data_IF_348917418815
#
_entry.id   IF_348917418815
#
_cell.length_a   1.000
_cell.length_b   1.000
_cell.length_c   1.000
_cell.angle_alpha   90.00
_cell.angle_beta   90.00
_cell.angle_gamma   90.00
#
_symmetry.space_group_name_H-M   'P 1'
#
loop_
_entity.id
_entity.type
_entity.pdbx_description
1 polymer ?
#
# COMPACT_ATOMS: atom_id res chain seq x y z
N UNK A 1 20.01 55.17 35.29
CA UNK A 1 19.59 53.98 34.31
C UNK A 1 20.76 53.21 33.40
N UNK A 2 20.76 52.25 33.47
CA UNK A 2 22.12 51.67 32.50
C UNK A 2 21.70 51.55 31.63
N UNK A 3 22.54 51.54 30.33
CA UNK A 3 22.09 51.56 28.64
C UNK A 3 21.86 50.02 28.70
N UNK A 4 20.88 49.46 27.79
CA UNK A 4 20.38 48.28 27.50
C UNK A 4 21.79 47.92 26.55
N UNK A 5 22.90 46.85 26.93
CA UNK A 5 23.95 46.49 26.33
C UNK A 5 23.36 45.30 25.20
N UNK A 6 23.04 45.58 23.74
CA UNK A 6 22.77 44.39 22.86
C UNK A 6 23.56 43.18 22.76
N UNK A 7 22.79 42.27 23.19
CA UNK A 7 23.20 40.81 23.17
C UNK A 7 24.69 40.59 22.53
N UNK A 8 25.56 39.60 22.54
CA UNK A 8 26.70 39.80 22.61
C UNK A 8 26.51 38.88 20.86
N UNK A 9 27.33 39.20 20.08
CA UNK A 9 27.26 38.35 18.84
C UNK A 9 27.47 37.13 18.85
N UNK A 10 28.01 36.65 19.32
CA UNK A 10 28.64 35.55 20.07
C UNK A 10 26.71 34.64 19.92
N UNK A 11 26.40 34.99 20.99
CA UNK A 11 25.02 34.83 21.63
C UNK A 11 24.00 34.65 20.33
N UNK A 12 23.80 35.67 19.50
CA UNK A 12 23.15 35.85 18.37
C UNK A 12 23.48 34.83 17.10
N UNK A 13 24.68 34.71 16.94
CA UNK A 13 25.42 33.57 16.59
C UNK A 13 24.57 31.77 16.81
N UNK A 14 24.69 31.96 18.09
CA UNK A 14 24.64 30.27 18.61
C UNK A 14 22.92 29.72 18.75
N UNK A 15 22.23 31.57 18.71
CA UNK A 15 20.53 31.05 18.89
C UNK A 15 20.11 30.92 17.50
N UNK A 16 20.84 31.60 16.28
CA UNK A 16 20.49 31.56 15.12
C UNK A 16 21.07 29.95 14.41
N UNK A 17 21.86 29.43 14.82
CA UNK A 17 22.61 27.90 14.80
C UNK A 17 21.46 27.59 15.10
N UNK A 18 21.21 27.12 16.48
CA UNK A 18 20.00 26.34 17.12
C UNK A 18 18.65 26.41 15.92
N UNK A 19 18.54 27.35 15.86
CA UNK A 19 16.97 27.53 14.98
C UNK A 19 17.25 26.48 13.63
N UNK A 20 18.30 26.88 13.11
CA UNK A 20 18.60 26.14 11.69
C UNK A 20 18.95 24.58 12.35
N UNK A 21 19.54 24.71 13.11
CA UNK A 21 19.56 22.89 13.72
C UNK A 21 18.20 22.35 14.09
N UNK A 22 17.22 23.19 14.62
CA UNK A 22 16.05 22.27 14.95
C UNK A 22 15.09 22.71 13.57
N UNK A 23 15.22 23.53 12.69
CA UNK A 23 13.98 23.01 11.17
C UNK A 23 14.78 22.55 10.64
N UNK A 24 15.76 22.04 10.23
CA UNK A 24 16.16 20.99 9.18
C UNK A 24 15.50 19.60 9.32
N UNK A 25 15.29 19.12 10.25
CA UNK A 25 15.05 17.47 10.49
C UNK A 25 13.42 17.57 10.29
N UNK A 26 12.63 18.75 10.58
CA UNK A 26 11.26 19.20 10.63
C UNK A 26 10.75 18.98 9.13
N UNK A 27 11.57 19.30 8.15
CA UNK A 27 11.31 19.90 6.90
C UNK A 27 11.39 18.29 6.27
N UNK A 28 11.63 17.17 6.69
CA UNK A 28 11.46 15.97 6.04
C UNK A 28 10.60 15.13 6.00
N UNK A 29 9.71 14.94 7.29
CA UNK A 29 8.56 14.57 7.60
C UNK A 29 7.62 14.56 6.59
N UNK A 30 8.07 15.59 5.82
CA UNK A 30 6.30 15.33 4.56
C UNK A 30 6.84 14.97 2.91
N UNK A 31 8.02 14.26 3.21
CA UNK A 31 8.17 13.25 2.32
C UNK A 31 7.44 11.99 1.94
N UNK A 32 6.60 12.20 0.96
CA UNK A 32 5.09 11.10 0.41
C UNK A 32 6.15 9.68 0.64
N UNK A 33 6.04 9.05 1.90
CA UNK A 33 5.95 7.73 2.37
C UNK A 33 5.91 6.99 0.91
N UNK A 34 6.95 6.41 0.42
CA UNK A 34 6.64 5.07 -0.85
C UNK A 34 5.71 4.22 -0.75
N UNK A 35 4.75 3.91 -1.30
CA UNK A 35 4.00 2.62 -1.07
C UNK A 35 4.90 1.46 -1.70
N UNK A 36 4.92 0.46 -1.34
CA UNK A 36 5.78 -0.76 -1.56
C UNK A 36 5.02 -1.44 -1.43
N UNK A 37 4.71 -2.62 -2.65
CA UNK A 37 4.09 -3.77 -2.62
C UNK A 37 4.97 -5.29 -2.51
N UNK A 38 4.48 -5.77 -1.67
CA UNK A 38 5.36 -7.04 -1.55
C UNK A 38 4.51 -8.24 -2.33
N UNK A 39 4.85 -9.43 -2.90
CA UNK A 39 4.15 -10.23 -3.57
C UNK A 39 4.34 -11.21 -2.41
N UNK A 40 3.12 -11.71 -1.49
CA UNK A 40 3.08 -12.84 -0.29
C UNK A 40 2.53 -13.97 -0.99
N UNK A 41 1.90 -13.84 -1.97
CA UNK A 41 1.40 -15.48 -2.61
C UNK A 41 1.71 -16.30 -1.92
N UNK A 42 3.12 -17.11 -2.55
CA UNK A 42 3.98 -18.08 -2.34
C UNK A 42 4.05 -18.11 -0.54
N UNK A 43 4.05 -17.30 0.11
CA UNK A 43 4.52 -17.58 1.79
C UNK A 43 3.14 -17.54 2.46
N UNK A 44 2.11 -17.31 1.97
CA UNK A 44 0.47 -17.44 2.06
C UNK A 44 0.05 -18.76 1.59
N UNK A 45 0.70 -19.30 1.44
CA UNK A 45 0.59 -21.07 0.50
C UNK A 45 -0.54 -20.62 -0.51
N UNK A 46 -0.59 -19.94 -1.38
CA UNK A 46 -1.79 -19.67 -2.50
C UNK A 46 -1.62 -19.94 -3.87
N UNK A 47 -1.92 -20.97 -4.50
CA UNK A 47 -1.60 -21.55 -5.82
C UNK A 47 -2.77 -21.97 -6.45
N UNK A 48 -3.74 -20.53 -6.18
CA UNK A 48 -4.96 -21.00 -7.04
C UNK A 48 -4.43 -20.61 -8.99
N UNK A 49 -5.33 -20.84 -9.31
CA UNK A 49 -5.60 -20.82 -11.19
C UNK A 49 -6.52 -20.67 -11.44
N UNK A 50 -6.80 -19.60 -11.51
CA UNK A 50 -8.00 -18.88 -12.28
C UNK A 50 -8.49 -20.12 -13.63
N UNK A 51 -9.58 -20.27 -14.03
CA UNK A 51 -9.74 -20.42 -15.37
C UNK A 51 -11.84 -19.68 -15.39
N UNK A 52 -11.48 -19.74 -16.90
CA UNK A 52 -13.38 -19.16 -17.02
C UNK A 52 -13.92 -20.55 -17.38
N UNK A 53 -13.34 -22.08 -17.39
CA UNK A 53 -13.88 -23.63 -17.43
C UNK A 53 -14.05 -23.79 -18.94
N UNK A 54 -13.48 -22.99 -19.94
CA UNK A 54 -12.42 -23.35 -21.35
C UNK A 54 -11.30 -23.05 -21.36
N UNK A 55 -10.79 -23.90 -22.53
CA UNK A 55 -9.18 -24.16 -23.17
C UNK A 55 -8.90 -23.09 -23.39
N UNK A 56 -10.04 -22.42 -24.43
CA UNK A 56 -9.22 -20.86 -25.21
C UNK A 56 -10.86 -19.88 -25.09
N UNK A 57 -10.10 -18.49 -24.97
CA UNK A 57 -10.96 -17.29 -24.80
C UNK A 57 -11.37 -16.61 -26.12
N UNK A 58 -13.08 -17.12 -26.29
CA UNK A 58 -13.42 -16.91 -27.88
C UNK A 58 -14.57 -16.23 -27.42
N UNK A 59 -15.38 -15.94 -26.66
CA UNK A 59 -16.64 -15.31 -25.91
C UNK A 59 -16.57 -13.84 -25.63
N UNK A 60 -17.05 -13.07 -25.98
CA UNK A 60 -17.02 -11.92 -25.04
C UNK A 60 -18.06 -12.30 -23.29
N UNK A 61 -19.10 -13.54 -23.40
CA UNK A 61 -19.35 -14.55 -22.43
C UNK A 61 -18.63 -14.96 -21.68
N UNK A 62 -17.36 -14.64 -21.63
CA UNK A 62 -16.37 -15.51 -21.12
C UNK A 62 -15.33 -14.28 -20.79
N UNK A 63 -15.61 -13.25 -20.88
CA UNK A 63 -14.92 -11.82 -19.92
C UNK A 63 -15.07 -11.50 -18.52
N UNK A 64 -16.69 -12.07 -18.25
CA UNK A 64 -17.21 -12.10 -17.44
C UNK A 64 -16.41 -13.14 -16.04
N UNK A 65 -15.14 -12.65 -16.14
CA UNK A 65 -14.68 -13.52 -14.52
C UNK A 65 -15.05 -13.36 -13.68
N UNK A 66 -14.85 -14.56 -12.89
CA UNK A 66 -14.95 -14.33 -11.35
C UNK A 66 -14.87 -13.50 -10.43
N UNK A 67 -15.07 -13.28 -9.18
CA UNK A 67 -14.72 -12.56 -8.39
C UNK A 67 -13.40 -13.10 -7.26
N UNK A 68 -12.94 -12.11 -6.37
CA UNK A 68 -12.20 -12.15 -5.25
C UNK A 68 -12.71 -11.66 -4.20
N UNK A 69 -13.16 -12.25 -3.09
CA UNK A 69 -13.07 -11.50 -1.67
C UNK A 69 -12.07 -12.01 -0.52
N UNK A 70 -11.95 -10.82 -0.09
CA UNK A 70 -10.90 -10.92 1.51
C UNK A 70 -12.03 -10.71 2.71
N UNK A 71 -11.98 -11.72 3.57
CA UNK A 71 -12.80 -11.26 4.71
C UNK A 71 -12.55 -12.14 5.74
N UNK A 72 -13.24 -11.84 7.22
CA UNK A 72 -12.84 -12.78 8.28
C UNK A 72 -14.32 -14.06 8.13
N UNK A 73 -14.58 -14.96 7.78
CA UNK A 73 -15.53 -15.68 7.51
C UNK A 73 -15.69 -16.19 9.09
N UNK A 74 -15.06 -17.10 9.79
CA UNK A 74 -15.09 -18.01 10.67
C UNK A 74 -15.19 -17.15 11.72
N UNK A 75 -14.68 -15.97 12.10
CA UNK A 75 -14.17 -14.41 13.24
C UNK A 75 -12.95 -15.41 13.99
N UNK A 76 -11.67 -15.52 13.13
CA UNK A 76 -10.70 -16.19 14.11
C UNK A 76 -9.12 -14.98 14.06
N UNK A 77 -10.30 -14.00 13.23
CA UNK A 77 -8.95 -12.43 13.09
C UNK A 77 -7.93 -12.57 12.11
N UNK A 78 -7.92 -13.86 11.28
CA UNK A 78 -7.20 -13.79 9.96
C UNK A 78 -7.94 -13.55 8.92
N UNK A 79 -7.46 -13.18 7.88
CA UNK A 79 -8.52 -12.72 6.81
C UNK A 79 -8.63 -13.91 5.47
N UNK A 80 -9.72 -14.77 5.41
CA UNK A 80 -9.63 -15.19 4.58
C UNK A 80 -9.97 -14.95 3.05
N UNK A 81 -9.52 -15.76 2.34
CA UNK A 81 -9.81 -15.68 0.75
C UNK A 81 -10.94 -16.42 0.45
N UNK A 82 -11.77 -16.13 -0.64
CA UNK A 82 -12.84 -16.89 -1.63
C UNK A 82 -12.42 -16.32 -2.54
N UNK A 83 -11.84 -17.13 -3.37
CA UNK A 83 -11.73 -17.64 -5.08
C UNK A 83 -12.60 -18.10 -5.86
N UNK A 84 -13.21 -18.01 -7.02
CA UNK A 84 -14.14 -19.09 -7.66
C UNK A 84 -13.47 -19.21 -9.04
N UNK A 85 -13.63 -20.25 -9.85
CA UNK A 85 -13.49 -20.47 -11.06
C UNK A 85 -14.94 -19.92 -11.78
N UNK A 86 -14.44 -19.83 -13.25
CA UNK A 86 -15.46 -20.16 -13.79
C UNK A 86 -16.03 -21.43 -14.38
N UNK A 87 -16.90 -22.03 -15.10
CA UNK A 87 -17.85 -23.27 -15.75
C UNK A 87 -17.89 -23.14 -17.13
N UNK A 88 -17.56 -24.60 -17.50
CA UNK A 88 -18.08 -24.80 -18.89
C UNK A 88 -19.54 -24.42 -19.15
N UNK A 89 -19.80 -23.80 -20.11
CA UNK A 89 -21.39 -23.78 -20.42
C UNK A 89 -21.41 -23.96 -21.70
N UNK A 90 -22.19 -25.57 -22.09
CA UNK A 90 -22.61 -25.64 -23.23
C UNK A 90 -23.42 -24.87 -23.96
N UNK A 91 -23.11 -24.93 -25.17
CA UNK A 91 -23.19 -23.91 -26.45
C UNK A 91 -23.08 -22.19 -25.93
N UNK A 92 -22.07 -22.14 -25.22
CA UNK A 92 -21.53 -20.69 -25.20
C UNK A 92 -19.85 -21.12 -24.86
N UNK A 93 -18.94 -21.90 -24.21
CA UNK A 93 -17.74 -22.07 -24.25
C UNK A 93 -17.50 -23.20 -25.49
N UNK A 94 -16.26 -23.38 -26.57
CA UNK A 94 -15.69 -24.00 -27.21
C UNK A 94 -14.90 -25.09 -27.10
#
# INVERSE_FOLDING_TARGET
>A
MAPFTPFPRILQLIISLSVILIAIPFQTSAQKKSITFTDVTTPAGIDFKYTIGDFSYKNILESSGSGITVFDYNKDGLMDLFMMNGTYIEGVSD
#
